data_IF_786385142258
#
_entry.id   IF_786385142258
#
_cell.length_a   1.000
_cell.length_b   1.000
_cell.length_c   1.000
_cell.angle_alpha   90.00
_cell.angle_beta   90.00
_cell.angle_gamma   90.00
#
_symmetry.space_group_name_H-M   'P 1'
#
loop_
_entity.id
_entity.type
_entity.pdbx_description
1 polymer ?
#
# COMPACT_ATOMS: atom_id res chain seq x y z
N UNK A 1 -4.26 -0.37 24.41
CA UNK A 1 -4.90 0.31 22.48
C UNK A 1 -5.96 0.81 23.22
N UNK A 2 -6.39 2.05 22.71
CA UNK A 2 -7.50 2.78 22.89
C UNK A 2 -8.86 1.68 22.13
N UNK A 3 -9.53 1.63 22.35
CA UNK A 3 -10.36 0.65 21.38
C UNK A 3 -11.00 1.12 20.04
N UNK A 4 -10.65 2.38 20.12
CA UNK A 4 -11.77 3.52 19.50
C UNK A 4 -11.06 3.87 17.81
N UNK A 5 -10.07 3.37 17.39
CA UNK A 5 -9.27 3.47 16.20
C UNK A 5 -10.14 2.39 14.81
N UNK A 6 -10.76 3.07 14.41
CA UNK A 6 -11.48 2.81 12.98
C UNK A 6 -10.24 2.70 11.75
N UNK A 7 -10.79 1.41 11.39
CA UNK A 7 -9.51 1.08 10.26
C UNK A 7 -10.65 0.73 9.03
N UNK A 8 -10.25 1.78 8.19
CA UNK A 8 -11.41 2.09 7.15
C UNK A 8 -11.21 0.56 6.17
N UNK A 9 -10.20 0.52 5.78
CA UNK A 9 -9.47 -0.57 4.49
C UNK A 9 -8.89 -1.39 4.91
N UNK A 10 -8.73 -2.95 4.28
CA UNK A 10 -7.47 -3.65 4.57
C UNK A 10 -7.12 -4.29 3.21
N UNK A 11 -5.19 -4.25 2.72
CA UNK A 11 -5.30 -4.18 1.51
C UNK A 11 -4.56 -5.86 1.57
N UNK A 12 -4.86 -6.43 0.75
CA UNK A 12 -4.32 -8.14 0.74
C UNK A 12 -4.03 -8.57 -0.64
N UNK A 13 -2.75 -9.56 -0.70
CA UNK A 13 -2.26 -10.11 -1.82
C UNK A 13 -3.29 -10.47 -2.63
N UNK A 14 -2.86 -10.00 -4.46
CA UNK A 14 -3.76 -10.33 -5.14
C UNK A 14 -4.44 -12.16 -5.66
N UNK A 15 -3.72 -12.84 -4.54
CA UNK A 15 -4.15 -13.89 -5.11
C UNK A 15 -5.18 -14.62 -4.50
N UNK A 16 -5.81 -13.82 -3.18
CA UNK A 16 -6.97 -14.13 -2.51
C UNK A 16 -8.01 -13.81 -2.97
N UNK A 17 -8.14 -13.46 -4.07
CA UNK A 17 -9.05 -12.49 -4.73
C UNK A 17 -9.65 -13.38 -6.22
N UNK A 18 -8.57 -14.55 -6.51
CA UNK A 18 -8.32 -15.04 -7.34
C UNK A 18 -9.53 -16.26 -7.15
N UNK A 19 -10.15 -16.74 -8.66
CA UNK A 19 -11.01 -17.59 -8.62
C UNK A 19 -10.85 -19.18 -8.08
N UNK A 20 -11.84 -19.35 -7.14
CA UNK A 20 -11.98 -20.72 -7.16
C UNK A 20 -10.68 -21.57 -7.34
N UNK A 21 -9.79 -21.95 -5.75
CA UNK A 21 -9.06 -22.58 -5.37
C UNK A 21 -9.95 -23.92 -4.66
N UNK A 22 -10.10 -25.09 -5.43
CA UNK A 22 -10.54 -26.22 -5.70
C UNK A 22 -9.59 -27.02 -4.28
N UNK A 23 -9.50 -26.40 -3.10
CA UNK A 23 -8.60 -26.91 -2.16
C UNK A 23 -9.88 -28.29 -1.37
N UNK A 24 -9.55 -29.11 -1.49
CA UNK A 24 -10.62 -29.62 -0.83
C UNK A 24 -10.08 -29.78 0.91
N UNK A 25 -10.37 -28.81 1.32
CA UNK A 25 -10.34 -28.99 3.03
C UNK A 25 -11.43 -28.66 3.75
N UNK A 26 -12.40 -29.33 4.20
CA UNK A 26 -13.14 -28.86 4.53
C UNK A 26 -15.31 -28.61 4.07
N UNK A 27 -16.00 -29.02 4.42
CA UNK A 27 -17.56 -28.98 3.56
C UNK A 27 -18.14 -27.95 3.91
N UNK A 28 -17.66 -26.43 4.66
CA UNK A 28 -17.40 -25.42 5.09
C UNK A 28 -17.49 -24.60 4.13
N UNK A 29 -16.79 -24.63 2.89
CA UNK A 29 -16.68 -23.93 1.64
C UNK A 29 -17.49 -23.71 1.02
N UNK A 30 -18.62 -22.17 1.00
CA UNK A 30 -19.49 -22.05 0.03
C UNK A 30 -18.78 -22.46 -1.56
N UNK A 31 -19.17 -22.94 -2.35
CA UNK A 31 -18.71 -23.50 -3.54
C UNK A 31 -18.96 -22.20 -4.49
N UNK A 32 -17.70 -21.48 -4.78
CA UNK A 32 -17.81 -20.51 -5.76
C UNK A 32 -17.34 -19.23 -5.25
N UNK A 33 -17.06 -18.93 -3.74
CA UNK A 33 -16.72 -17.51 -3.18
C UNK A 33 -14.70 -16.95 -3.12
N UNK A 34 -14.25 -16.56 -3.50
CA UNK A 34 -13.01 -16.30 -3.59
C UNK A 34 -12.50 -16.05 -2.29
N UNK A 35 -11.30 -16.35 -1.77
CA UNK A 35 -10.98 -15.77 -0.38
C UNK A 35 -10.58 -14.85 0.23
N UNK A 36 -11.09 -13.66 -0.52
CA UNK A 36 -11.38 -12.13 -0.31
C UNK A 36 -12.73 -12.18 0.39
N UNK A 37 -13.57 -12.91 -0.43
CA UNK A 37 -15.47 -12.94 -0.17
C UNK A 37 -15.40 -13.36 0.96
N UNK A 38 -14.89 -14.52 1.45
CA UNK A 38 -15.21 -15.26 2.71
C UNK A 38 -14.84 -14.30 3.76
N UNK A 39 -13.88 -13.27 3.75
CA UNK A 39 -13.36 -12.98 4.95
C UNK A 39 -13.87 -11.53 4.61
N UNK A 40 -14.45 -11.04 3.93
CA UNK A 40 -14.70 -9.96 4.05
C UNK A 40 -16.52 -10.40 4.45
N UNK A 41 -17.10 -11.55 4.16
CA UNK A 41 -18.61 -11.86 4.82
C UNK A 41 -18.15 -12.12 6.36
N UNK A 42 -17.38 -12.69 7.27
CA UNK A 42 -16.66 -12.71 8.35
C UNK A 42 -16.72 -11.77 9.04
N UNK A 43 -15.70 -10.56 8.32
CA UNK A 43 -15.50 -9.12 9.17
C UNK A 43 -17.46 -8.40 9.20
N UNK A 44 -17.93 -8.76 8.35
CA UNK A 44 -19.13 -7.91 8.21
C UNK A 44 -20.17 -8.89 9.66
N UNK A 45 -20.11 -10.13 9.37
CA UNK A 45 -20.90 -11.12 10.48
C UNK A 45 -20.40 -10.26 11.81
N UNK A 46 -19.44 -10.30 12.10
CA UNK A 46 -18.07 -10.10 13.54
C UNK A 46 -18.52 -8.32 13.66
N UNK A 47 -19.18 -7.69 12.78
CA UNK A 47 -19.63 -5.95 12.71
C UNK A 47 -20.90 -5.78 13.28
N UNK A 48 -21.48 -7.14 12.96
CA UNK A 48 -23.20 -7.15 13.14
C UNK A 48 -23.18 -7.34 14.29
N UNK A 49 -22.42 -8.42 14.95
CA UNK A 49 -22.25 -9.06 16.28
C UNK A 49 -21.81 -7.78 17.58
N UNK A 50 -21.01 -7.11 16.71
CA UNK A 50 -20.71 -6.25 18.08
C UNK A 50 -21.38 -4.93 17.94
N UNK A 51 -22.22 -4.53 17.06
CA UNK A 51 -23.61 -3.41 17.12
C UNK A 51 -22.31 -2.40 16.48
N UNK A 52 -21.58 -2.92 15.36
CA UNK A 52 -21.25 -1.64 14.24
C UNK A 52 -21.68 -1.37 13.38
N UNK A 53 -21.27 -0.42 12.65
CA UNK A 53 -22.28 -0.36 11.22
C UNK A 53 -20.85 -0.61 10.25
N UNK A 54 -21.00 -1.86 9.18
CA UNK A 54 -20.24 -2.58 7.90
C UNK A 54 -20.24 -1.43 7.32
N UNK A 55 -20.48 -0.13 7.24
CA UNK A 55 -20.10 0.92 6.09
C UNK A 55 -18.67 1.10 6.15
N UNK A 56 -17.57 0.91 7.00
CA UNK A 56 -16.27 1.21 7.75
C UNK A 56 -15.12 0.42 6.75
N UNK A 57 -15.42 -0.88 6.58
CA UNK A 57 -14.09 -2.07 6.69
C UNK A 57 -14.55 -2.35 5.03
N UNK A 58 -13.12 -2.30 4.02
CA UNK A 58 -13.45 -2.86 2.82
C UNK A 58 -11.72 -3.57 2.85
N UNK A 59 -12.25 -5.01 2.13
CA UNK A 59 -10.74 -5.54 2.04
C UNK A 59 -10.53 -5.01 0.46
N UNK A 60 -9.85 -4.81 0.27
CA UNK A 60 -8.90 -4.24 -1.12
C UNK A 60 -7.84 -5.34 -1.58
N UNK A 61 -7.35 -5.05 -3.49
CA UNK A 61 -6.54 -5.80 -4.04
C UNK A 61 -5.27 -5.01 -3.46
N UNK A 62 -4.18 -5.53 -3.42
CA UNK A 62 -2.95 -4.95 -3.46
C UNK A 62 -2.77 -4.94 -4.98
N UNK A 63 -2.14 -3.34 -5.13
CA UNK A 63 -0.97 -2.89 -6.08
C UNK A 63 -0.09 -4.12 -6.23
N UNK A 64 -0.08 -4.70 -7.27
CA UNK A 64 1.53 -5.47 -7.45
C UNK A 64 2.28 -5.23 -8.18
N UNK A 65 2.28 -3.77 -8.65
CA UNK A 65 3.52 -3.61 -9.38
C UNK A 65 4.69 -3.34 -8.82
N UNK A 66 5.48 -4.28 -8.77
CA UNK A 66 6.69 -4.98 -7.80
C UNK A 66 7.77 -3.47 -7.83
N UNK A 67 8.31 -3.41 -9.48
CA UNK A 67 9.31 -2.43 -9.54
C UNK A 67 8.97 -1.03 -8.56
N UNK A 68 7.82 -0.25 -9.09
CA UNK A 68 7.18 0.94 -8.53
C UNK A 68 7.43 0.69 -6.85
N UNK A 69 6.58 -0.07 -6.27
CA UNK A 69 6.60 -0.26 -5.02
C UNK A 69 7.97 -0.64 -4.12
N UNK A 70 8.95 -1.10 -5.04
CA UNK A 70 10.32 -1.15 -4.35
C UNK A 70 10.47 0.28 -4.32
N UNK A 71 10.42 0.65 -5.19
CA UNK A 71 11.02 2.36 -5.38
C UNK A 71 10.46 3.28 -4.62
N UNK A 72 8.97 3.11 -3.95
CA UNK A 72 8.53 3.80 -3.51
C UNK A 72 8.99 3.26 -1.77
N UNK A 73 9.07 2.00 -1.50
CA UNK A 73 9.70 1.31 -0.51
C UNK A 73 11.06 2.03 0.35
N UNK A 74 12.03 2.05 -0.54
CA UNK A 74 13.17 2.96 -0.47
C UNK A 74 13.12 4.38 -0.36
N UNK A 75 12.02 4.99 -1.27
CA UNK A 75 12.01 6.40 -1.16
C UNK A 75 11.37 6.65 0.70
N UNK A 76 10.73 5.91 1.09
CA UNK A 76 10.29 6.07 2.70
C UNK A 76 11.37 5.68 3.56
N UNK A 77 12.01 4.55 3.30
CA UNK A 77 12.77 4.23 3.80
C UNK A 77 14.49 5.23 4.07
N UNK A 78 14.35 6.14 3.28
CA UNK A 78 15.65 7.43 3.24
C UNK A 78 15.74 7.96 3.98
N UNK A 79 16.40 8.10 4.88
CA UNK A 79 17.13 9.06 5.91
C UNK A 79 16.80 10.12 5.98
N UNK A 80 16.43 11.48 5.96
CA UNK A 80 16.52 12.73 5.91
C UNK A 80 16.72 13.45 6.78
N UNK A 81 17.45 14.61 6.86
CA UNK A 81 17.89 14.91 8.49
C UNK A 81 17.62 14.28 9.83
N UNK A 82 18.86 13.28 9.29
CA UNK A 82 18.63 12.19 10.69
C UNK A 82 17.49 11.17 10.77
N UNK A 83 16.06 11.27 10.17
CA UNK A 83 15.16 10.47 10.34
C UNK A 83 14.93 10.02 9.26
N UNK A 84 13.88 8.60 9.09
CA UNK A 84 13.47 7.99 8.30
C UNK A 84 11.96 8.20 8.27
N UNK A 85 11.29 8.76 7.43
CA UNK A 85 9.32 8.22 7.18
C UNK A 85 8.65 7.11 7.87
N UNK A 86 9.89 6.21 7.70
CA UNK A 86 9.24 5.06 8.60
C UNK A 86 9.89 4.69 9.85
N UNK A 87 8.83 4.16 10.34
CA UNK A 87 9.22 3.52 11.79
C UNK A 87 8.46 2.52 11.98
N UNK A 88 9.26 1.42 12.99
CA UNK A 88 8.50 0.09 13.21
C UNK A 88 8.35 -0.28 14.89
N UNK A 89 7.55 -0.79 14.69
CA UNK A 89 7.59 -0.94 16.82
C UNK A 89 8.22 -2.32 16.69
N UNK A 90 8.98 -2.30 18.06
CA UNK A 90 9.90 -3.38 18.70
C UNK A 90 8.96 -4.63 18.66
N UNK A 91 7.89 -4.49 18.90
CA UNK A 91 7.12 -5.75 19.01
C UNK A 91 6.85 -6.52 17.31
N UNK A 92 7.28 -5.77 16.58
CA UNK A 92 7.24 -6.42 14.72
C UNK A 92 8.51 -7.15 14.87
N UNK A 93 8.95 -8.21 15.83
CA UNK A 93 10.02 -9.17 15.37
C UNK A 93 10.11 -9.86 14.13
N UNK A 94 9.07 -10.20 14.17
CA UNK A 94 9.13 -10.82 12.48
C UNK A 94 9.98 -9.79 11.14
N UNK A 95 9.10 -9.21 10.79
CA UNK A 95 9.29 -7.87 10.42
C UNK A 95 10.73 -7.62 10.47
N UNK A 96 11.31 -6.90 11.77
CA UNK A 96 12.50 -6.28 12.26
C UNK A 96 13.75 -7.48 11.49
N UNK A 97 13.27 -8.75 11.62
CA UNK A 97 14.45 -10.05 11.62
C UNK A 97 14.39 -10.45 10.16
N UNK A 98 12.98 -10.55 9.18
CA UNK A 98 13.31 -11.53 8.05
C UNK A 98 13.74 -9.92 6.82
N UNK A 99 12.69 -9.04 7.10
CA UNK A 99 12.94 -7.87 6.30
C UNK A 99 14.52 -7.10 6.02
N UNK A 100 15.24 -7.27 6.84
CA UNK A 100 16.60 -6.81 6.53
C UNK A 100 17.99 -8.25 5.73
N UNK A 101 16.96 -9.17 6.15
CA UNK A 101 17.76 -10.56 5.46
C UNK A 101 17.33 -10.89 3.79
N UNK A 102 16.47 -10.10 3.55
CA UNK A 102 15.96 -10.06 1.97
C UNK A 102 17.04 -9.59 0.73
N UNK A 103 17.67 -10.05 -0.01
CA UNK A 103 18.47 -10.20 -1.36
C UNK A 103 18.10 -9.79 -2.44
N UNK A 104 18.52 -8.52 -3.10
CA UNK A 104 17.97 -8.49 -4.42
C UNK A 104 18.01 -9.43 -5.34
N UNK A 105 16.84 -9.70 -6.17
CA UNK A 105 16.93 -10.45 -7.50
C UNK A 105 18.70 -10.64 -8.63
N UNK A 106 18.96 -11.55 -8.51
CA UNK A 106 20.18 -11.96 -9.48
C UNK A 106 20.12 -10.98 -10.92
N UNK A 107 18.90 -11.29 -11.48
CA UNK A 107 18.35 -11.07 -12.81
C UNK A 107 17.58 -9.92 -13.15
N UNK A 108 16.84 -9.44 -12.05
CA UNK A 108 16.35 -8.23 -11.84
C UNK A 108 16.91 -7.53 -10.57
N UNK A 109 18.36 -6.81 -10.52
CA UNK A 109 18.25 -5.75 -9.36
C UNK A 109 17.50 -4.42 -8.63
N UNK A 110 16.43 -4.68 -9.34
CA UNK A 110 15.61 -3.82 -8.86
C UNK A 110 14.13 -3.97 -8.28
N UNK A 111 13.97 -5.73 -8.15
CA UNK A 111 13.63 -6.32 -7.69
C UNK A 111 13.93 -7.30 -6.53
N UNK A 112 13.14 -8.06 -5.51
CA UNK A 112 13.73 -8.77 -4.51
C UNK A 112 13.81 -10.21 -4.75
N UNK A 113 15.00 -11.06 -4.53
CA UNK A 113 14.89 -12.26 -4.41
C UNK A 113 13.40 -12.78 -3.95
N UNK A 114 12.51 -13.84 -4.65
CA UNK A 114 11.41 -14.36 -3.63
C UNK A 114 11.96 -16.06 -3.53
N UNK A 115 13.05 -16.20 -3.68
CA UNK A 115 13.47 -17.79 -3.58
C UNK A 115 13.42 -17.55 -1.56
N UNK A 116 13.47 -16.56 -0.47
CA UNK A 116 13.21 -16.41 1.01
C UNK A 116 11.83 -16.02 1.34
N UNK A 117 12.51 -15.59 2.37
CA UNK A 117 10.99 -15.21 3.48
C UNK A 117 10.91 -13.76 3.09
N UNK A 118 10.37 -13.46 1.87
CA UNK A 118 9.69 -12.24 1.51
C UNK A 118 8.08 -11.38 1.85
N UNK A 119 7.67 -11.99 2.76
CA UNK A 119 6.42 -11.81 2.88
C UNK A 119 6.09 -10.75 3.73
N UNK A 120 6.90 -10.61 5.01
CA UNK A 120 7.03 -9.06 5.77
C UNK A 120 7.43 -8.17 4.55
N UNK A 121 7.91 -7.84 3.57
CA UNK A 121 8.55 -7.00 2.72
C UNK A 121 7.57 -6.76 1.45
N UNK A 122 6.82 -8.02 1.25
CA UNK A 122 5.60 -7.65 0.60
C UNK A 122 4.75 -6.57 1.14
N UNK A 123 4.21 -7.19 2.19
CA UNK A 123 3.20 -7.02 3.57
C UNK A 123 3.44 -5.18 3.36
N UNK A 124 4.68 -5.40 3.26
CA UNK A 124 5.24 -3.63 3.89
C UNK A 124 5.15 -2.90 2.58
N UNK A 125 5.30 -3.14 1.15
CA UNK A 125 5.46 -2.92 -0.19
C UNK A 125 3.84 -2.69 -0.22
N UNK A 126 2.50 -3.46 -0.23
CA UNK A 126 1.65 -3.04 -0.69
C UNK A 126 1.26 -2.41 0.39
N UNK A 127 1.25 -2.13 1.54
CA UNK A 127 0.83 -0.98 2.64
C UNK A 127 1.42 0.40 1.97
N UNK A 128 2.49 0.52 1.31
CA UNK A 128 2.75 1.66 1.04
C UNK A 128 2.28 2.00 -0.33
N UNK A 129 2.34 1.01 -1.04
CA UNK A 129 1.78 1.29 -2.40
C UNK A 129 -0.23 1.75 -2.27
N UNK A 130 -0.68 1.24 -0.91
CA UNK A 130 -1.92 1.73 -0.80
C UNK A 130 -2.09 2.91 -0.28
N UNK A 131 -1.37 3.66 0.53
CA UNK A 131 -1.02 5.22 0.46
C UNK A 131 0.76 5.20 0.01
N UNK A 132 0.65 6.04 -1.45
CA UNK A 132 2.04 6.14 -1.68
C UNK A 132 2.76 7.76 -1.11
N UNK A 133 3.63 7.47 -0.46
CA UNK A 133 4.50 8.49 -0.18
C UNK A 133 4.05 9.64 -0.95
N UNK A 134 3.78 10.99 -0.34
CA UNK A 134 3.94 11.82 -0.67
C UNK A 134 5.19 12.25 -1.76
N UNK A 135 5.30 11.93 -3.20
CA UNK A 135 6.16 12.30 -3.85
C UNK A 135 6.83 13.80 -3.20
N UNK A 136 7.92 14.02 -2.49
CA UNK A 136 8.31 15.27 -3.34
C UNK A 136 9.11 15.43 -4.58
N UNK A 137 7.84 16.15 -5.03
CA UNK A 137 7.57 16.20 -6.26
C UNK A 137 7.45 17.66 -6.04
N UNK A 138 8.47 18.67 -5.83
CA UNK A 138 9.27 19.85 -6.14
C UNK A 138 9.80 19.03 -7.66
N UNK A 139 8.58 18.73 -8.51
CA UNK A 139 8.79 18.67 -9.62
C UNK A 139 9.47 20.33 -10.14
N UNK A 140 10.45 20.45 -9.93
CA UNK A 140 10.67 21.95 -10.82
C UNK A 140 10.49 21.08 -12.53
N UNK A 141 8.95 21.67 -12.30
CA UNK A 141 8.07 21.86 -13.62
C UNK A 141 9.00 22.55 -14.12
N UNK A 142 10.06 22.05 -14.91
CA UNK A 142 10.75 22.70 -16.29
C UNK A 142 9.43 22.45 -17.90
N UNK A 143 8.12 23.53 -17.50
CA UNK A 143 7.54 23.71 -18.16
C UNK A 143 7.83 24.34 -19.45
N UNK A 144 8.11 23.95 -20.24
CA UNK A 144 8.88 24.74 -21.44
C UNK A 144 7.67 25.97 -21.76
N UNK A 145 8.21 26.75 -22.10
CA UNK A 145 7.54 28.33 -22.04
C UNK A 145 6.67 28.46 -23.17
N UNK A 146 6.49 27.26 -23.76
CA UNK A 146 6.13 26.79 -25.13
C UNK A 146 4.06 26.10 -24.78
N UNK A 147 4.77 25.39 -23.06
CA UNK A 147 3.81 24.58 -22.87
C UNK A 147 2.47 25.06 -22.46
N UNK A 148 1.00 24.75 -23.10
CA UNK A 148 -0.32 25.40 -22.48
C UNK A 148 -0.23 25.85 -20.91
N UNK A 149 0.50 24.75 -20.20
CA UNK A 149 0.13 24.84 -18.92
C UNK A 149 1.01 25.87 -17.72
N UNK A 150 1.93 26.30 -18.95
CA UNK A 150 3.08 27.22 -18.38
C UNK A 150 2.23 28.35 -18.32
N UNK A 151 1.81 28.66 -19.58
CA UNK A 151 0.82 29.84 -19.53
C UNK A 151 -0.33 30.09 -19.12
N UNK A 152 -0.85 29.53 -18.58
CA UNK A 152 -2.35 29.02 -17.52
C UNK A 152 -1.08 29.60 -16.29
N UNK A 153 -0.58 29.12 -15.77
CA UNK A 153 0.61 29.36 -14.22
C UNK A 153 0.76 30.86 -14.31
N UNK A 154 0.91 31.27 -15.60
CA UNK A 154 1.67 32.55 -15.79
C UNK A 154 0.83 33.59 -15.89
N UNK A 155 -0.57 32.94 -16.58
CA UNK A 155 -1.90 34.02 -16.17
C UNK A 155 -2.69 33.74 -14.83
N UNK A 156 -2.41 33.00 -14.09
CA UNK A 156 -2.65 32.50 -12.33
C UNK A 156 -2.00 33.82 -11.88
N UNK A 157 -0.67 34.00 -11.71
CA UNK A 157 0.40 34.76 -11.10
C UNK A 157 -0.27 35.95 -11.19
N UNK A 158 -0.21 36.07 -12.57
CA UNK A 158 -0.59 38.13 -13.04
C UNK A 158 -1.87 38.02 -12.35
N UNK A 159 -3.29 37.29 -12.32
CA UNK A 159 -3.99 37.34 -11.23
C UNK A 159 -3.96 37.94 -10.00
N UNK A 160 -3.25 37.04 -9.10
CA UNK A 160 -2.36 37.23 -7.85
C UNK A 160 -2.27 38.17 -7.66
N UNK A 161 -0.97 38.67 -8.42
CA UNK A 161 -0.81 39.98 -8.36
C UNK A 161 -1.32 41.86 -8.49
N UNK A 162 -2.95 41.15 -9.34
CA UNK A 162 -3.44 42.67 -9.16
C UNK A 162 -4.64 42.59 -8.24
N UNK A 163 -4.73 41.63 -7.72
CA UNK A 163 -5.61 41.30 -6.62
C UNK A 163 -5.28 41.83 -5.00
N UNK A 164 -3.71 42.43 -4.84
CA UNK A 164 -2.89 43.02 -4.05
C UNK A 164 -2.91 44.23 -4.08
#
# INVERSE_FOLDING_TARGET
MSGDEVIDYAVFDPAIFGDKQHHNVNKDFREGLSGAEIMQEKINDWYEENGRSQDSFLITRADNRRIEGWRNVRQVLRIKDGESKFKVFSSCTSFITTFPANVHDERKPEDLNTDGEDHSADEMRYAIMSRPPETDMTIKENLSPLSPLYKMKELQKRRERHER
#
